data_IF_209956729713
#
_entry.id   IF_209956729713
#
_cell.length_a   1.000
_cell.length_b   1.000
_cell.length_c   1.000
_cell.angle_alpha   90.00
_cell.angle_beta   90.00
_cell.angle_gamma   90.00
#
_symmetry.space_group_name_H-M   'P 1'
#
loop_
_entity.id
_entity.type
_entity.pdbx_description
1 polymer ?
#
# COMPACT_ATOMS: atom_id res chain seq x y z
N UNK A 1 7.18 12.04 -2.08
CA UNK A 1 8.14 11.87 -0.55
C UNK A 1 7.79 11.06 -0.27
N UNK A 2 8.04 9.45 -0.08
CA UNK A 2 7.85 8.36 0.52
C UNK A 2 7.97 8.25 1.67
N UNK A 3 7.30 9.00 2.31
CA UNK A 3 7.29 8.97 3.92
C UNK A 3 6.37 7.70 4.34
N UNK A 4 6.97 6.69 5.02
CA UNK A 4 5.86 5.58 5.92
C UNK A 4 5.14 6.07 6.65
N UNK A 5 3.71 5.27 6.88
CA UNK A 5 3.10 5.61 7.18
C UNK A 5 3.21 6.21 8.69
N UNK A 6 3.22 7.39 9.08
CA UNK A 6 2.89 8.55 9.56
C UNK A 6 3.53 7.61 11.10
N UNK A 7 4.67 8.05 11.97
CA UNK A 7 4.66 7.35 13.13
C UNK A 7 3.05 7.62 14.08
N UNK A 8 2.41 8.02 13.44
CA UNK A 8 0.62 8.77 14.04
C UNK A 8 0.36 7.28 13.90
N UNK A 9 -0.35 6.99 12.22
CA UNK A 9 -1.17 6.00 11.68
C UNK A 9 -0.16 4.50 12.10
N UNK A 10 0.64 4.54 12.20
CA UNK A 10 1.18 3.15 13.00
C UNK A 10 0.90 2.58 14.43
N UNK A 11 0.81 4.01 15.24
CA UNK A 11 0.24 3.73 16.66
C UNK A 11 -1.19 3.44 16.55
N UNK A 12 -1.97 4.32 15.86
CA UNK A 12 -3.20 3.86 15.51
C UNK A 12 -3.68 2.57 15.47
N UNK A 13 -2.69 1.95 14.36
CA UNK A 13 -2.89 0.47 13.69
C UNK A 13 -2.32 -0.15 15.28
N UNK A 14 -1.35 -0.44 16.09
CA UNK A 14 -0.97 -0.95 16.79
C UNK A 14 -2.16 -0.99 18.01
N UNK A 15 -3.05 0.25 18.33
CA UNK A 15 -3.71 0.33 19.46
C UNK A 15 -4.68 -0.24 18.73
N UNK A 16 -5.36 -0.16 17.22
CA UNK A 16 -6.45 -1.25 16.61
C UNK A 16 -6.16 -2.70 16.81
N UNK A 17 -5.24 -2.78 16.96
CA UNK A 17 -5.00 -4.80 17.04
C UNK A 17 -5.13 -4.99 18.74
N UNK A 18 -4.36 -4.25 19.29
CA UNK A 18 -4.56 -4.62 21.03
C UNK A 18 -5.74 -4.72 21.14
N UNK A 19 -6.28 -3.18 21.12
CA UNK A 19 -7.89 -3.28 21.68
C UNK A 19 -8.60 -3.95 20.91
N UNK A 20 -8.59 -4.54 19.71
CA UNK A 20 -9.19 -5.68 19.22
C UNK A 20 -9.15 -6.71 19.64
N UNK A 21 -8.32 -7.62 20.02
CA UNK A 21 -7.13 -8.52 20.57
C UNK A 21 -8.28 -8.70 22.24
N UNK A 22 -7.88 -7.82 22.87
CA UNK A 22 -8.55 -7.97 24.61
C UNK A 22 -9.97 -7.53 24.37
N UNK A 23 -10.38 -6.90 23.32
CA UNK A 23 -12.06 -7.02 23.75
C UNK A 23 -12.64 -8.51 23.47
N UNK A 24 -11.86 -9.25 22.78
CA UNK A 24 -12.48 -11.01 22.73
C UNK A 24 -11.94 -11.74 24.13
N UNK A 25 -10.79 -11.12 24.84
CA UNK A 25 -10.10 -12.10 25.73
C UNK A 25 -10.92 -11.73 27.20
N UNK A 26 -11.40 -10.18 27.51
CA UNK A 26 -12.20 -9.29 28.40
C UNK A 26 -13.31 -10.36 28.62
N UNK A 27 -13.69 -10.42 29.48
CA UNK A 27 -15.25 -10.99 29.81
C UNK A 27 -16.25 -9.90 30.52
N UNK A 28 -15.72 -8.95 31.05
CA UNK A 28 -16.39 -7.86 31.10
C UNK A 28 -17.27 -6.93 30.26
N UNK A 29 -18.56 -7.03 30.43
CA UNK A 29 -19.54 -6.58 29.10
C UNK A 29 -18.83 -4.71 28.70
N UNK A 30 -18.85 -4.39 29.78
CA UNK A 30 -18.72 -2.41 29.82
C UNK A 30 -17.20 -2.46 29.34
N UNK A 31 -16.31 -3.22 29.54
CA UNK A 31 -15.03 -2.98 29.12
C UNK A 31 -14.83 -3.25 27.62
N UNK A 32 -15.70 -4.54 27.51
CA UNK A 32 -15.67 -5.11 25.96
C UNK A 32 -15.61 -3.93 25.33
N UNK A 33 -17.19 -3.42 25.10
CA UNK A 33 -17.54 -2.54 24.80
C UNK A 33 -16.52 -1.08 24.73
N UNK A 34 -16.07 -0.62 25.60
CA UNK A 34 -14.72 0.79 26.01
C UNK A 34 -13.75 0.32 24.92
N UNK A 35 -13.73 -1.15 25.08
CA UNK A 35 -12.43 -1.15 23.74
C UNK A 35 -12.85 -1.38 22.50
N UNK A 36 -13.69 -1.97 22.30
CA UNK A 36 -14.09 -1.96 21.04
C UNK A 36 -14.47 -0.17 20.26
N UNK A 37 -15.01 0.16 20.98
CA UNK A 37 -15.42 2.09 20.70
C UNK A 37 -13.90 2.21 20.59
N UNK A 38 -12.68 1.97 21.35
CA UNK A 38 -11.32 2.68 21.49
C UNK A 38 -10.65 2.16 19.71
N UNK A 39 -10.69 0.58 19.68
CA UNK A 39 -10.33 0.27 18.28
C UNK A 39 -10.84 1.22 16.98
N UNK A 40 -12.36 1.05 17.51
CA UNK A 40 -12.84 1.68 15.73
C UNK A 40 -12.51 3.13 15.94
N UNK A 41 -12.23 3.93 17.03
CA UNK A 41 -11.94 5.20 16.62
C UNK A 41 -10.58 5.54 15.75
N UNK A 42 -9.44 4.27 16.82
CA UNK A 42 -8.11 4.28 16.04
C UNK A 42 -8.16 3.75 14.53
N UNK A 43 -9.36 3.08 14.28
CA UNK A 43 -9.67 2.46 12.84
C UNK A 43 -9.50 3.69 12.00
N UNK A 44 -10.50 4.43 12.42
CA UNK A 44 -11.29 5.77 11.98
C UNK A 44 -10.11 6.84 11.49
N UNK A 45 -9.04 6.59 12.71
CA UNK A 45 -8.28 7.87 12.66
C UNK A 45 -6.95 7.28 11.20
N UNK A 46 -6.82 6.04 11.81
CA UNK A 46 -5.79 5.57 10.61
C UNK A 46 -6.08 5.91 9.50
N UNK A 47 -7.29 5.60 9.21
CA UNK A 47 -7.73 5.48 7.73
C UNK A 47 -8.16 6.53 7.24
N UNK A 48 -8.43 7.54 7.78
CA UNK A 48 -8.76 8.84 7.34
C UNK A 48 -7.05 9.69 6.73
N UNK A 49 -5.89 9.35 7.36
CA UNK A 49 -4.71 9.56 6.80
C UNK A 49 -4.06 8.69 5.82
N UNK A 50 -4.91 7.54 5.69
CA UNK A 50 -4.95 6.45 4.14
C UNK A 50 -5.25 7.00 3.10
N UNK A 51 -6.90 7.43 3.29
CA UNK A 51 -7.52 8.11 2.25
C UNK A 51 -6.95 9.54 2.31
N UNK A 52 -6.54 10.36 2.94
CA UNK A 52 -5.79 11.57 2.48
C UNK A 52 -4.68 11.41 1.62
N UNK A 53 -3.88 10.46 2.40
CA UNK A 53 -2.40 10.49 1.37
C UNK A 53 -3.01 9.21 -0.33
N UNK A 54 -4.12 8.73 -0.29
CA UNK A 54 -4.71 8.05 -1.69
C UNK A 54 -5.20 9.21 -2.62
N UNK A 55 -5.77 10.26 -1.68
CA UNK A 55 -6.28 11.38 -2.65
C UNK A 55 -5.05 12.45 -3.34
N UNK A 56 -3.97 12.45 -2.26
CA UNK A 56 -2.69 12.85 -2.71
C UNK A 56 -2.22 12.31 -3.69
N UNK A 57 -1.98 11.18 -3.92
CA UNK A 57 -1.52 10.35 -4.54
C UNK A 57 -1.64 10.37 -5.72
N UNK A 58 -3.30 10.74 -6.07
CA UNK A 58 -3.72 10.14 -7.13
C UNK A 58 -4.23 11.62 -8.03
N UNK A 59 -4.09 12.91 -7.26
CA UNK A 59 -4.46 14.39 -7.87
C UNK A 59 -3.22 14.87 -8.13
N UNK A 60 -1.82 14.92 -7.35
CA UNK A 60 -1.19 15.62 -7.75
C UNK A 60 0.91 15.05 -7.88
N UNK A 61 0.31 13.74 -7.37
CA UNK A 61 2.03 12.79 -7.74
C UNK A 61 1.82 11.55 -9.13
N UNK A 62 0.51 12.06 -9.68
CA UNK A 62 0.40 11.17 -10.71
C UNK A 62 1.20 9.99 -10.21
N UNK A 63 0.74 9.37 -9.01
CA UNK A 63 1.33 8.14 -8.67
C UNK A 63 0.48 7.07 -8.36
N UNK A 64 -0.91 6.81 -9.55
CA UNK A 64 -2.16 5.62 -9.25
C UNK A 64 -1.68 4.26 -8.56
N UNK A 65 -0.46 3.96 -8.56
CA UNK A 65 -0.08 2.75 -8.12
C UNK A 65 -0.31 2.32 -6.78
N UNK A 66 0.01 3.41 -6.37
CA UNK A 66 -0.22 3.88 -4.73
C UNK A 66 -1.02 4.09 -4.21
N UNK A 67 -1.99 5.15 -4.89
CA UNK A 67 -3.41 5.19 -4.91
C UNK A 67 -4.32 4.15 -4.45
N UNK A 68 -3.86 3.19 -5.86
CA UNK A 68 -4.90 2.08 -5.55
C UNK A 68 -4.62 0.56 -4.33
N UNK A 69 -3.36 0.77 -4.00
CA UNK A 69 -2.51 -0.11 -2.72
C UNK A 69 -3.63 0.60 -1.52
N UNK A 70 -3.61 1.84 -1.16
CA UNK A 70 -3.95 2.44 -0.29
C UNK A 70 -5.25 2.33 -0.08
N UNK A 71 -6.31 2.33 -1.21
CA UNK A 71 -7.98 2.42 -1.63
C UNK A 71 -8.07 0.83 -1.08
N UNK A 72 -7.22 -0.38 -1.80
CA UNK A 72 -7.40 -1.63 -1.01
C UNK A 72 -7.74 -2.05 0.05
N UNK A 73 -6.25 -0.90 0.85
CA UNK A 73 -5.88 -1.42 2.28
C UNK A 73 -7.39 -1.07 3.16
N UNK A 74 -7.54 0.37 3.11
CA UNK A 74 -9.00 1.07 3.50
C UNK A 74 -10.14 0.42 3.28
N UNK A 75 -10.37 -0.48 2.39
CA UNK A 75 -11.38 -1.20 2.12
C UNK A 75 -11.34 -2.70 2.71
N UNK A 76 -10.48 -3.26 2.53
CA UNK A 76 -9.73 -4.63 3.31
C UNK A 76 -9.86 -4.22 4.89
N UNK A 77 -9.60 -3.47 5.06
CA UNK A 77 -9.68 -3.15 6.86
C UNK A 77 -10.45 -2.43 7.36
N UNK A 78 -11.80 -2.53 6.75
CA UNK A 78 -13.19 -1.62 6.93
C UNK A 78 -14.18 -3.12 6.89
N UNK A 79 -13.93 -4.29 6.08
CA UNK A 79 -14.71 -5.12 6.42
C UNK A 79 -14.16 -6.09 7.14
N UNK A 80 -12.66 -6.38 7.93
CA UNK A 80 -12.20 -7.01 8.68
C UNK A 80 -13.16 -6.24 10.49
N UNK A 81 -13.09 -5.12 10.51
CA UNK A 81 -14.21 -4.09 11.53
C UNK A 81 -15.70 -4.82 11.82
N UNK A 82 -16.34 -4.99 10.18
CA UNK A 82 -17.80 -4.86 10.11
C UNK A 82 -17.54 -6.15 10.78
N UNK A 83 -16.62 -7.15 10.19
CA UNK A 83 -16.90 -9.00 10.39
C UNK A 83 -16.90 -8.46 12.09
N UNK A 84 -16.03 -8.24 12.56
CA UNK A 84 -15.89 -8.61 13.85
C UNK A 84 -17.06 -8.03 15.08
N UNK A 85 -17.30 -6.92 14.38
CA UNK A 85 -18.69 -6.36 14.83
C UNK A 85 -20.09 -7.36 14.94
N UNK A 86 -20.37 -7.56 13.50
CA UNK A 86 -21.52 -8.71 13.37
C UNK A 86 -21.34 -10.36 14.44
N UNK A 87 -19.94 -10.98 14.53
CA UNK A 87 -19.25 -11.51 15.49
C UNK A 87 -19.81 -11.43 16.89
N UNK A 88 -19.63 -9.94 17.59
CA UNK A 88 -19.51 -9.55 18.79
C UNK A 88 -21.14 -9.33 19.36
N UNK A 89 -21.61 -8.85 18.24
CA UNK A 89 -23.00 -8.99 18.17
C UNK A 89 -23.88 -10.17 17.86
N UNK A 90 -23.51 -11.23 17.99
CA UNK A 90 -23.90 -12.79 17.60
C UNK A 90 -24.90 -12.90 16.57
N UNK A 91 -24.56 -12.03 15.27
CA UNK A 91 -25.42 -11.99 14.00
C UNK A 91 -24.93 -12.68 13.10
N UNK A 92 -23.16 -13.23 12.95
CA UNK A 92 -22.68 -14.28 12.60
C UNK A 92 -22.13 -14.98 13.42
N UNK A 93 -21.85 -16.54 12.81
CA UNK A 93 -21.56 -17.61 14.05
C UNK A 93 -20.11 -17.45 13.44
N UNK A 94 -19.22 -18.35 14.53
CA UNK A 94 -17.88 -17.84 14.72
C UNK A 94 -17.44 -19.25 13.35
N UNK A 95 -17.97 -20.25 13.06
CA UNK A 95 -17.79 -21.03 11.88
C UNK A 95 -17.69 -19.60 10.63
N UNK A 96 -18.77 -18.87 10.28
CA UNK A 96 -18.83 -18.11 8.95
C UNK A 96 -17.91 -17.40 9.28
N UNK A 97 -18.01 -16.22 10.55
CA UNK A 97 -16.88 -15.32 10.85
C UNK A 97 -15.57 -15.77 10.60
N UNK A 98 -14.69 -17.09 10.95
CA UNK A 98 -13.52 -17.55 10.27
C UNK A 98 -13.47 -17.95 8.87
N UNK A 99 -14.61 -18.50 8.64
CA UNK A 99 -14.75 -18.59 6.74
C UNK A 99 -14.21 -17.41 5.50
N UNK A 100 -14.94 -16.14 6.10
CA UNK A 100 -14.98 -14.79 6.00
C UNK A 100 -13.86 -14.39 6.01
N UNK A 101 -13.23 -14.28 6.93
CA UNK A 101 -12.10 -13.77 7.23
C UNK A 101 -10.51 -14.76 6.82
N UNK A 102 -10.35 -15.89 6.72
CA UNK A 102 -9.66 -16.28 6.20
C UNK A 102 -9.41 -16.01 4.21
N UNK A 103 -11.20 -16.42 3.88
CA UNK A 103 -11.13 -16.20 2.46
C UNK A 103 -10.58 -14.86 1.99
N UNK A 104 -11.15 -13.62 2.46
CA UNK A 104 -10.58 -12.04 2.55
C UNK A 104 -9.01 -12.02 3.31
N UNK A 105 -8.46 -13.18 3.80
CA UNK A 105 -7.66 -12.87 3.73
C UNK A 105 -6.34 -13.24 2.98
N UNK A 106 -6.70 -13.78 2.43
CA UNK A 106 -6.00 -15.16 1.18
C UNK A 106 -6.02 -14.15 0.16
N UNK A 107 -7.49 -13.67 -0.07
CA UNK A 107 -7.79 -12.69 -0.94
C UNK A 107 -7.00 -11.44 -1.01
N UNK A 108 -7.22 -10.88 -0.25
CA UNK A 108 -6.00 -9.47 0.13
C UNK A 108 -4.95 -9.50 -0.03
N UNK A 109 -3.82 -10.62 0.66
CA UNK A 109 -2.64 -11.07 0.07
C UNK A 109 -2.21 -11.87 -0.87
N UNK A 110 -3.15 -11.92 -1.79
CA UNK A 110 -2.57 -12.33 -3.01
C UNK A 110 -2.79 -11.26 -3.96
N UNK A 111 -3.65 -10.67 -3.90
CA UNK A 111 -4.59 -9.02 -4.78
C UNK A 111 -3.04 -8.38 -4.71
N UNK A 112 -3.06 -8.08 -3.31
CA UNK A 112 -1.74 -6.89 -3.23
C UNK A 112 -0.45 -7.37 -3.28
N UNK A 113 -0.21 -8.62 -3.61
CA UNK A 113 1.19 -9.20 -3.64
C UNK A 113 1.46 -9.08 -5.72
N UNK A 114 0.07 -9.56 -6.15
CA UNK A 114 0.11 -9.70 -7.20
C UNK A 114 0.77 -8.06 -7.83
N UNK A 115 -0.52 -7.45 -7.70
CA UNK A 115 -0.23 -5.91 -7.87
C UNK A 115 0.75 -5.20 -7.31
N UNK A 116 1.78 -5.11 -6.19
CA UNK A 116 3.04 -4.81 -6.19
C UNK A 116 4.38 -5.42 -6.77
N UNK A 117 3.81 -7.09 -7.17
CA UNK A 117 5.20 -7.75 -7.99
C UNK A 117 4.80 -7.09 -9.44
N UNK A 118 3.76 -7.17 -10.25
CA UNK A 118 2.97 -6.36 -11.53
C UNK A 118 4.14 -4.75 -11.66
N UNK A 119 3.32 -4.00 -10.68
CA UNK A 119 4.13 -2.83 -10.69
C UNK A 119 5.48 -2.53 -10.20
N UNK A 120 6.56 -3.31 -9.51
CA UNK A 120 7.75 -3.11 -9.57
C UNK A 120 8.48 -4.09 -10.79
N UNK A 121 7.80 -4.94 -11.45
CA UNK A 121 8.11 -5.49 -13.05
C UNK A 121 7.85 -3.90 -13.83
N UNK A 122 7.08 -3.36 -14.05
CA UNK A 122 6.68 -2.60 -14.98
C UNK A 122 7.63 -0.88 -14.47
N UNK A 123 8.21 -0.66 -13.59
CA UNK A 123 9.28 0.20 -13.22
C UNK A 123 10.78 -0.26 -13.75
N UNK A 124 10.79 -1.68 -13.37
CA UNK A 124 12.33 -1.75 -13.45
C UNK A 124 12.38 -1.77 -15.19
N UNK A 125 11.29 -2.20 -15.81
CA UNK A 125 11.58 -2.23 -17.50
C UNK A 125 11.72 -0.88 -17.64
N UNK A 126 11.03 0.03 -17.21
CA UNK A 126 11.04 1.20 -17.66
C UNK A 126 12.41 1.83 -17.37
N UNK A 127 13.19 1.65 -16.29
CA UNK A 127 14.44 2.31 -15.77
C UNK A 127 15.16 1.69 -16.94
N UNK A 128 15.20 0.01 -17.11
CA UNK A 128 16.08 -0.21 -18.11
C UNK A 128 16.24 0.13 -19.94
N UNK A 129 14.96 0.20 -20.23
CA UNK A 129 14.63 1.04 -21.31
C UNK A 129 15.38 2.29 -21.32
N UNK A 130 15.20 2.92 -19.97
CA UNK A 130 15.87 4.56 -20.07
C UNK A 130 17.18 4.10 -20.04
N UNK A 131 17.84 3.61 -19.59
CA UNK A 131 19.27 3.55 -19.41
C UNK A 131 19.62 2.98 -20.50
N UNK A 132 18.98 1.89 -21.63
CA UNK A 132 19.55 1.22 -22.89
C UNK A 132 19.42 2.47 -23.99
N UNK A 133 18.32 3.78 -23.87
CA UNK A 133 18.20 4.85 -24.53
C UNK A 133 19.75 6.30 -24.30
N UNK A 134 20.02 6.03 -22.71
CA UNK A 134 20.66 6.79 -22.33
C UNK A 134 22.21 6.18 -22.96
N UNK A 135 22.30 4.85 -22.73
CA UNK A 135 23.39 4.18 -23.37
C UNK A 135 23.74 4.09 -24.80
N UNK A 136 22.52 4.34 -25.68
CA UNK A 136 22.70 4.12 -27.23
C UNK A 136 22.93 5.55 -27.43
N UNK A 137 22.45 6.88 -26.87
CA UNK A 137 22.84 8.16 -27.31
C UNK A 137 24.01 8.25 -26.77
N UNK A 138 24.61 8.26 -25.15
CA UNK A 138 26.13 8.36 -25.19
C UNK A 138 27.28 7.59 -26.03
N UNK A 139 26.57 5.96 -26.84
CA UNK A 139 27.61 5.14 -28.10
C UNK A 139 27.40 6.31 -29.13
N UNK A 140 26.01 6.83 -29.71
CA UNK A 140 26.34 7.57 -30.75
C UNK A 140 27.47 8.92 -30.70
N UNK A 141 26.89 9.51 -29.68
CA UNK A 141 27.67 10.49 -29.29
C UNK A 141 29.20 10.40 -29.70
N UNK A 142 29.84 9.66 -29.11
CA UNK A 142 31.20 8.92 -28.80
C UNK A 142 31.54 8.10 -30.58
N UNK A 143 30.87 8.15 -30.96
CA UNK A 143 30.82 7.58 -32.80
C UNK A 143 30.87 8.75 -33.26
N UNK A 144 29.97 9.66 -32.90
CA UNK A 144 30.27 11.39 -33.76
C UNK A 144 31.87 11.73 -33.17
N UNK A 145 32.25 11.99 -32.37
CA UNK A 145 33.71 12.01 -31.75
C UNK A 145 34.26 11.65 -32.56
N UNK A 146 34.58 10.24 -32.96
CA UNK A 146 35.79 9.14 -33.51
C UNK A 146 35.41 9.91 -35.30
N UNK A 147 34.03 10.19 -35.69
CA UNK A 147 34.16 10.72 -36.95
C UNK A 147 34.91 12.11 -36.90
N UNK A 148 34.75 13.28 -35.76
CA UNK A 148 35.06 14.23 -36.03
C UNK A 148 36.65 14.49 -35.80
N UNK A 149 37.00 13.40 -34.92
CA UNK A 149 38.27 13.46 -34.48
C UNK A 149 39.27 12.84 -35.74
N UNK A 150 38.73 12.12 -36.38
CA UNK A 150 39.16 11.78 -37.92
C UNK A 150 39.20 12.46 -39.27
N UNK A 151 38.63 13.32 -39.33
CA UNK A 151 38.58 14.07 -40.46
C UNK A 151 40.04 14.93 -40.05
N UNK A 152 40.93 14.73 -41.16
CA UNK A 152 42.62 15.06 -41.05
C UNK A 152 42.10 17.29 -40.69
N UNK A 153 42.94 17.22 -39.82
CA UNK A 153 43.53 18.70 -39.34
C UNK A 153 43.72 19.44 -40.71
N UNK A 154 44.41 18.48 -41.19
CA UNK A 154 45.05 19.46 -42.79
C UNK A 154 44.61 19.32 -43.83
N UNK A 155 43.32 19.88 -44.17
CA UNK A 155 43.59 20.33 -45.90
C UNK A 155 44.12 21.12 -45.79
N UNK A 156 45.03 20.69 -46.79
CA UNK A 156 46.06 22.01 -47.41
C UNK A 156 45.88 21.44 -48.97
#
# INVERSE_FOLDING_TARGET
LWTMPTPASARCTVTYVWCSWLAVVVTDEFTRWLLINVCFTAYAVATTEQVAHCFMAYCYEDAAESAALLAIQVVVCGCYGSLTLMAVFGIISWQDEQMIITFFDVLAKILISAYVTSSRRTRSCVQLLGTRLVAANIAEDVRRMVRHAGVPIFSV
#
